data_IF_652694004430
#
_entry.id   IF_652694004430
#
_cell.length_a   1.000
_cell.length_b   1.000
_cell.length_c   1.000
_cell.angle_alpha   90.00
_cell.angle_beta   90.00
_cell.angle_gamma   90.00
#
_symmetry.space_group_name_H-M   'P 1'
#
loop_
_entity.id
_entity.type
_entity.pdbx_description
1 polymer ?
#
# COMPACT_ATOMS: atom_id res chain seq x y z
N UNK A 1 0.32 -21.34 8.09
CA UNK A 1 1.03 -20.21 8.63
C UNK A 1 0.44 -19.67 9.26
N UNK A 2 1.12 -19.84 11.48
CA UNK A 2 0.42 -18.69 12.02
C UNK A 2 1.13 -17.41 12.07
N UNK A 3 -0.05 -16.62 11.59
CA UNK A 3 0.49 -14.98 11.41
C UNK A 3 0.62 -14.28 13.09
N UNK A 4 1.66 -14.33 13.47
CA UNK A 4 2.02 -13.97 14.57
C UNK A 4 1.86 -12.02 15.24
N UNK A 5 0.63 -11.85 14.99
CA UNK A 5 0.16 -10.27 15.41
C UNK A 5 -1.17 -9.89 14.28
N UNK A 6 -0.95 -8.76 14.28
CA UNK A 6 -2.14 -7.82 13.64
C UNK A 6 -0.63 -6.63 12.42
N UNK A 7 -0.22 -7.19 12.22
CA UNK A 7 0.26 -6.29 10.94
C UNK A 7 -0.22 -5.60 10.07
N UNK A 8 0.02 -4.71 9.77
CA UNK A 8 -0.49 -3.73 9.12
C UNK A 8 0.23 -3.42 7.75
N UNK A 9 -0.50 -3.25 6.67
CA UNK A 9 0.27 -3.07 5.29
C UNK A 9 -0.37 -1.40 4.69
N UNK A 10 0.44 -0.78 4.46
CA UNK A 10 0.64 0.36 3.35
C UNK A 10 0.04 -0.14 1.75
N UNK A 11 -1.01 0.67 1.26
CA UNK A 11 -1.27 0.26 0.18
C UNK A 11 -1.65 1.59 -0.72
N UNK A 12 -1.02 1.58 -2.00
CA UNK A 12 -1.37 2.45 -2.62
C UNK A 12 -2.53 1.91 -4.14
N UNK A 13 -3.55 2.33 -4.44
CA UNK A 13 -4.47 3.06 -5.42
C UNK A 13 -3.99 3.34 -6.74
N UNK A 14 -3.85 2.99 -7.69
CA UNK A 14 -3.53 3.61 -8.95
C UNK A 14 -4.66 4.18 -9.67
N UNK A 15 -5.94 4.03 -9.13
CA UNK A 15 -6.73 4.58 -9.89
C UNK A 15 -7.47 5.51 -8.96
N UNK A 16 -7.50 5.19 -7.71
CA UNK A 16 -7.83 6.19 -6.75
C UNK A 16 -7.18 7.33 -6.34
N UNK A 17 -5.18 6.93 -6.90
CA UNK A 17 -4.41 7.43 -6.94
C UNK A 17 -4.06 8.27 -5.08
N UNK A 18 -4.51 7.24 -4.08
CA UNK A 18 -4.57 7.53 -2.71
C UNK A 18 -3.83 6.07 -1.63
N UNK A 19 -3.41 6.35 -1.06
CA UNK A 19 -2.91 5.69 0.05
C UNK A 19 -3.76 5.08 1.00
N UNK A 20 -3.84 3.71 1.47
CA UNK A 20 -4.88 3.12 2.59
C UNK A 20 -3.98 2.16 3.07
N UNK A 21 -4.44 2.48 4.89
CA UNK A 21 -3.50 1.47 5.72
C UNK A 21 -4.38 0.43 6.38
N UNK A 22 -4.38 -0.72 6.08
CA UNK A 22 -5.22 -2.08 6.57
C UNK A 22 -4.09 -3.25 7.35
N UNK A 23 -5.17 -4.32 7.89
CA UNK A 23 -4.30 -5.29 8.51
C UNK A 23 -4.12 -6.03 7.53
N UNK A 24 -2.77 -6.75 7.65
CA UNK A 24 -2.45 -8.10 6.78
C UNK A 24 -3.32 -8.55 5.86
N UNK A 25 -4.06 -9.40 7.12
CA UNK A 25 -5.13 -10.03 6.96
C UNK A 25 -6.02 -9.89 6.02
N UNK A 26 -6.29 -8.77 5.97
CA UNK A 26 -7.96 -8.33 5.42
C UNK A 26 -7.89 -7.97 3.90
N UNK A 27 -6.28 -7.25 3.86
CA UNK A 27 -5.43 -7.48 2.46
C UNK A 27 -5.50 -8.84 2.15
N UNK A 28 -4.93 -9.50 2.33
CA UNK A 28 -4.72 -11.32 1.83
C UNK A 28 -6.34 -11.55 1.74
N UNK A 29 -6.80 -11.43 2.48
CA UNK A 29 -8.81 -12.14 2.17
C UNK A 29 -9.28 -11.53 1.11
N UNK A 30 -8.67 -10.72 0.90
CA UNK A 30 -9.19 -9.35 -0.34
C UNK A 30 -8.76 -10.05 -2.02
N UNK A 31 -7.09 -10.02 -1.65
CA UNK A 31 -6.65 -10.51 -2.75
C UNK A 31 -7.12 -12.31 -2.74
N UNK A 32 -6.94 -12.74 -2.26
CA UNK A 32 -7.75 -14.40 -2.17
C UNK A 32 -8.86 -14.45 -3.43
N UNK A 33 -10.08 -12.98 -3.08
CA UNK A 33 -11.50 -13.24 -3.49
C UNK A 33 -11.33 -12.53 -4.68
N UNK A 34 -10.17 -11.66 -4.93
CA UNK A 34 -10.30 -11.08 -5.90
C UNK A 34 -9.43 -12.34 -7.26
N UNK A 35 -8.40 -12.88 -7.01
CA UNK A 35 -7.90 -14.36 -7.40
C UNK A 35 -8.99 -15.10 -7.73
N UNK A 36 -9.61 -15.90 -6.96
CA UNK A 36 -10.79 -16.46 -7.20
C UNK A 36 -12.30 -15.92 -7.74
N UNK A 37 -12.16 -14.80 -7.69
CA UNK A 37 -13.06 -14.20 -8.96
C UNK A 37 -12.71 -13.40 -9.84
N UNK A 38 -11.58 -13.86 -10.43
CA UNK A 38 -10.63 -13.10 -11.65
C UNK A 38 -10.66 -11.54 -11.69
N UNK A 39 -10.93 -11.16 -10.48
CA UNK A 39 -11.31 -9.92 -10.71
C UNK A 39 -9.64 -8.93 -10.36
N UNK A 40 -9.62 -7.86 -10.91
CA UNK A 40 -8.38 -7.03 -11.03
C UNK A 40 -8.61 -6.19 -9.53
N UNK A 41 -7.23 -6.40 -8.66
CA UNK A 41 -7.22 -5.84 -7.39
C UNK A 41 -6.38 -4.72 -7.95
N UNK A 42 -6.71 -3.43 -7.83
CA UNK A 42 -6.50 -1.76 -7.90
C UNK A 42 -5.13 -1.73 -6.51
N UNK A 43 -4.97 -1.77 -5.84
CA UNK A 43 -4.45 -2.10 -4.38
C UNK A 43 -2.88 -2.45 -4.29
N UNK A 44 -1.80 -1.99 -4.58
CA UNK A 44 -0.55 -2.52 -4.18
C UNK A 44 0.02 -2.14 -3.13
N UNK A 45 0.58 -3.17 -2.44
CA UNK A 45 1.37 -2.91 -1.32
C UNK A 45 2.45 -2.12 -1.43
N UNK A 46 2.78 -1.34 -0.63
CA UNK A 46 4.36 -0.67 -0.83
C UNK A 46 5.05 -1.16 0.52
N UNK A 47 4.40 -1.16 2.04
CA UNK A 47 5.04 -1.57 2.94
C UNK A 47 4.36 -2.34 3.99
N UNK A 48 4.96 -3.19 5.30
CA UNK A 48 4.46 -4.28 6.35
C UNK A 48 4.82 -2.94 6.86
N UNK A 49 4.01 -3.41 8.44
CA UNK A 49 4.70 -2.81 10.32
C UNK A 49 3.63 -3.47 10.85
N UNK A 50 4.46 -3.47 12.26
CA UNK A 50 4.11 -3.83 13.56
C UNK A 50 2.66 -2.64 13.99
N UNK A 51 2.66 -1.72 13.70
CA UNK A 51 2.41 0.06 14.08
C UNK A 51 1.81 0.43 12.65
N UNK A 52 0.64 1.52 12.97
CA UNK A 52 0.43 2.35 11.94
C UNK A 52 1.00 3.29 11.77
N UNK A 53 2.13 4.02 13.00
CA UNK A 53 2.58 5.48 13.03
C UNK A 53 3.87 4.69 12.13
N UNK A 54 4.54 3.81 11.65
CA UNK A 54 5.64 3.30 10.83
C UNK A 54 5.15 3.11 9.38
N UNK A 55 4.22 2.84 9.08
CA UNK A 55 3.33 3.08 7.94
C UNK A 55 2.70 4.47 7.41
N UNK A 56 2.94 5.21 8.39
CA UNK A 56 2.75 6.92 7.97
C UNK A 56 4.04 7.13 8.12
N UNK A 57 5.08 6.98 8.69
CA UNK A 57 6.67 7.30 8.43
C UNK A 57 7.15 7.24 6.67
N UNK A 58 6.61 5.94 6.45
CA UNK A 58 6.76 5.29 5.25
C UNK A 58 6.19 6.01 4.46
N UNK A 59 4.42 6.40 4.25
CA UNK A 59 3.84 7.12 3.27
C UNK A 59 4.07 8.61 3.26
N UNK A 60 4.40 9.14 4.06
CA UNK A 60 5.18 10.52 4.21
C UNK A 60 6.20 10.74 3.63
N UNK A 61 7.56 9.76 3.57
CA UNK A 61 8.40 9.81 2.55
C UNK A 61 8.36 9.50 1.37
N UNK A 62 7.40 8.47 0.83
CA UNK A 62 7.10 8.09 -0.50
C UNK A 62 6.22 9.16 -1.21
N UNK A 63 5.45 10.14 -0.52
CA UNK A 63 4.94 11.32 -1.32
C UNK A 63 6.08 12.50 -1.50
N UNK A 64 6.76 12.48 -0.50
CA UNK A 64 7.90 13.25 -0.33
C UNK A 64 9.09 12.75 -1.89
N UNK A 65 9.38 11.78 -2.26
CA UNK A 65 10.15 11.17 -3.27
C UNK A 65 9.32 11.43 -4.64
N UNK A 66 7.77 11.28 -4.57
CA UNK A 66 7.19 11.09 -5.55
C UNK A 66 7.13 12.64 -5.97
N UNK A 67 7.08 13.46 -5.18
CA UNK A 67 7.22 15.45 -5.54
C UNK A 67 8.18 15.10 -6.26
N UNK A 68 9.76 14.94 -5.67
CA UNK A 68 10.76 15.25 -6.03
C UNK A 68 11.30 14.96 -7.66
N UNK A 69 10.54 13.55 -7.79
CA UNK A 69 10.72 13.08 -8.81
C UNK A 69 9.87 13.68 -10.49
N UNK A 70 8.05 14.26 -10.09
CA UNK A 70 7.73 14.48 -10.41
C UNK A 70 8.59 16.35 -10.99
N UNK A 71 8.98 17.11 -9.76
CA UNK A 71 9.78 18.21 -10.34
C UNK A 71 11.04 18.22 -11.15
N UNK A 72 11.55 16.93 -10.88
CA UNK A 72 12.80 16.41 -12.04
C UNK A 72 12.27 16.13 -13.51
N UNK A 73 11.31 15.31 -13.68
CA UNK A 73 10.41 15.19 -15.17
C UNK A 73 10.00 16.30 -15.39
N UNK A 74 10.06 17.37 -15.28
CA UNK A 74 9.55 18.71 -16.09
C UNK A 74 10.38 19.36 -16.86
N UNK A 75 11.85 18.94 -16.05
CA UNK A 75 13.24 20.15 -17.46
C UNK A 75 13.51 18.80 -18.70
N UNK A 76 12.43 17.81 -19.39
CA UNK A 76 13.03 17.42 -20.25
C UNK A 76 11.52 17.46 -21.80
#
# INVERSE_FOLDING_TARGET
>A
MEIKGDEYVLLHSEKGRNFHIEKLRVMLSSMQRAFVSSSKNDYRPLAIAETIDELQLIKDKLIKERAKFSETGSNS
#
